data_IF_021499096224
#
_entry.id   IF_021499096224
#
_cell.length_a   1.000
_cell.length_b   1.000
_cell.length_c   1.000
_cell.angle_alpha   90.00
_cell.angle_beta   90.00
_cell.angle_gamma   90.00
#
_symmetry.space_group_name_H-M   'P 1'
#
loop_
_entity.id
_entity.type
_entity.pdbx_description
1 polymer ?
#
# COMPACT_ATOMS: atom_id res chain seq x y z
N UNK A 1 -12.01 -17.74 14.70
CA UNK A 1 -10.41 -18.02 15.37
C UNK A 1 -10.18 -16.90 14.66
N UNK A 2 -9.37 -16.05 15.44
CA UNK A 2 -8.67 -14.75 15.65
C UNK A 2 -7.02 -15.17 15.54
N UNK A 3 -7.05 -14.85 13.77
CA UNK A 3 -5.39 -14.99 13.98
C UNK A 3 -4.75 -13.91 13.58
N UNK A 4 -3.30 -14.46 14.33
CA UNK A 4 -2.28 -13.56 15.00
C UNK A 4 -1.91 -12.45 13.70
N UNK A 5 -2.21 -11.21 13.78
CA UNK A 5 -1.89 -10.38 13.38
C UNK A 5 -0.08 -10.37 13.10
N UNK A 6 0.80 -10.73 12.05
CA UNK A 6 2.35 -10.72 12.16
C UNK A 6 2.42 -9.16 11.21
N UNK A 7 2.09 -8.16 11.76
CA UNK A 7 2.99 -6.51 11.19
C UNK A 7 3.92 -6.91 11.01
N UNK A 8 5.05 -6.42 10.27
CA UNK A 8 6.08 -6.30 9.95
C UNK A 8 6.47 -4.63 10.47
N UNK A 9 6.33 -4.71 11.47
CA UNK A 9 6.43 -3.65 12.28
C UNK A 9 8.01 -2.95 12.15
N UNK A 10 8.20 -1.99 11.04
CA UNK A 10 9.12 -1.11 10.96
C UNK A 10 8.74 -0.21 12.10
N UNK A 11 8.43 0.01 13.40
CA UNK A 11 8.46 0.87 14.27
C UNK A 11 9.25 2.52 14.14
N UNK A 12 9.28 2.95 13.21
CA UNK A 12 9.25 4.10 13.03
C UNK A 12 8.90 4.82 14.27
N UNK A 13 9.54 5.38 15.40
CA UNK A 13 8.69 6.21 16.48
C UNK A 13 8.62 7.91 15.66
N UNK A 14 7.62 7.70 14.79
CA UNK A 14 7.40 9.45 14.62
C UNK A 14 6.86 9.86 16.29
N UNK A 15 7.93 11.24 16.02
CA UNK A 15 7.73 12.15 17.52
C UNK A 15 6.13 12.42 17.16
N UNK A 16 6.00 12.62 18.66
CA UNK A 16 4.61 12.10 19.13
C UNK A 16 3.39 11.44 19.06
N UNK A 17 3.56 10.35 18.82
CA UNK A 17 2.71 9.15 19.14
C UNK A 17 1.61 9.12 17.68
N UNK A 18 2.51 9.43 16.87
CA UNK A 18 2.36 9.28 15.19
C UNK A 18 2.42 7.79 15.05
N UNK A 19 2.01 6.77 14.94
CA UNK A 19 1.61 5.13 14.25
C UNK A 19 1.65 5.30 12.83
N UNK A 20 2.82 5.23 12.38
CA UNK A 20 2.87 4.15 10.95
C UNK A 20 3.40 2.68 10.81
N UNK A 21 2.77 1.92 10.31
CA UNK A 21 3.03 0.25 10.14
C UNK A 21 2.40 -0.25 8.64
N UNK A 22 2.84 -1.15 8.14
CA UNK A 22 2.75 -2.30 7.32
C UNK A 22 2.02 -3.75 7.59
N UNK A 23 1.41 -4.32 6.89
CA UNK A 23 1.24 -5.45 6.87
C UNK A 23 0.56 -6.28 5.50
N UNK A 24 1.09 -7.31 5.18
CA UNK A 24 0.88 -7.66 3.63
C UNK A 24 -0.76 -7.73 3.31
N UNK A 25 -1.18 -7.88 2.55
CA UNK A 25 -2.38 -8.35 1.88
C UNK A 25 -2.95 -9.71 1.76
N UNK A 26 -3.60 -10.26 2.63
CA UNK A 26 -4.19 -11.59 2.34
C UNK A 26 -5.00 -11.87 1.18
N UNK A 27 -4.91 -11.12 0.20
CA UNK A 27 -5.77 -11.78 -0.97
C UNK A 27 -5.35 -11.05 -2.10
N UNK A 28 -5.33 -11.50 -3.03
CA UNK A 28 -5.06 -10.89 -4.60
C UNK A 28 -5.80 -9.59 -4.60
N UNK A 29 -5.39 -7.91 -4.63
CA UNK A 29 -5.27 -6.98 -5.04
C UNK A 29 -5.26 -6.79 -6.95
N UNK A 30 -6.16 -5.97 -7.09
CA UNK A 30 -6.82 -5.51 -8.74
C UNK A 30 -6.96 -4.00 -7.89
N UNK A 31 -6.19 -3.05 -9.07
CA UNK A 31 -6.61 -1.40 -9.34
C UNK A 31 -7.24 -2.01 -11.10
N UNK A 32 -7.99 -1.04 -11.30
CA UNK A 32 -8.68 -1.05 -12.86
C UNK A 32 -8.99 0.41 -12.53
N UNK A 33 -8.99 1.28 -13.94
CA UNK A 33 -9.05 2.08 -14.07
C UNK A 33 -9.92 2.35 -15.64
N UNK A 34 -11.20 2.84 -15.76
CA UNK A 34 -12.00 2.74 -16.50
C UNK A 34 -11.82 1.55 -17.77
N UNK A 35 -11.96 0.40 -16.76
CA UNK A 35 -12.04 -0.96 -17.31
C UNK A 35 -10.50 -2.00 -17.58
N UNK A 36 -9.58 -0.79 -17.49
CA UNK A 36 -8.28 -1.36 -18.01
C UNK A 36 -7.46 -1.28 -16.47
N UNK A 37 -6.86 -2.71 -16.47
CA UNK A 37 -5.90 -3.21 -15.07
C UNK A 37 -4.95 -2.29 -15.25
N UNK A 38 -4.55 -1.76 -14.71
CA UNK A 38 -3.50 -0.80 -14.24
C UNK A 38 -1.97 -2.16 -13.37
N UNK A 39 -2.91 -2.18 -12.18
CA UNK A 39 -1.64 -2.98 -11.35
C UNK A 39 -2.92 -4.50 -10.92
N UNK A 40 -2.08 -5.78 -10.65
CA UNK A 40 -2.53 -6.85 -9.60
C UNK A 40 -1.30 -7.52 -9.20
N UNK A 41 -1.74 -7.52 -8.03
CA UNK A 41 -0.34 -8.23 -7.37
C UNK A 41 -1.24 -9.09 -6.16
N UNK A 42 -0.44 -10.11 -5.33
CA UNK A 42 -0.60 -10.98 -4.39
C UNK A 42 0.08 -10.81 -3.33
N UNK A 43 0.87 -9.70 -3.42
CA UNK A 43 2.29 -9.22 -2.70
C UNK A 43 2.23 -7.99 -2.16
N UNK A 44 1.13 -7.54 -2.40
CA UNK A 44 0.40 -5.68 -2.17
C UNK A 44 0.55 -5.84 -0.42
N UNK A 45 1.32 -4.59 -0.20
CA UNK A 45 1.52 -3.73 1.25
C UNK A 45 0.14 -3.39 1.85
N UNK A 46 -0.65 -3.25 2.83
CA UNK A 46 -1.63 -2.49 3.52
C UNK A 46 -0.43 -1.62 4.42
N UNK A 47 -0.84 0.14 3.83
CA UNK A 47 -0.13 0.79 4.93
C UNK A 47 -1.26 1.22 5.83
N UNK A 48 -0.98 1.35 7.13
CA UNK A 48 -2.04 2.36 8.21
C UNK A 48 -1.15 3.45 8.75
N UNK A 49 -1.91 4.64 8.86
CA UNK A 49 -1.21 5.87 9.49
C UNK A 49 -2.23 6.32 10.48
N UNK A 50 -2.11 6.89 11.64
CA UNK A 50 -2.87 7.50 12.24
C UNK A 50 -4.00 8.29 11.47
N UNK A 51 -5.09 8.44 11.95
CA UNK A 51 -6.07 9.49 11.54
C UNK A 51 -6.10 9.38 9.46
N UNK A 52 -5.72 8.53 8.97
CA UNK A 52 -5.98 7.93 7.47
C UNK A 52 -6.81 6.65 7.46
N UNK A 53 -7.19 6.76 6.20
CA UNK A 53 -8.03 5.20 5.60
C UNK A 53 -6.38 4.47 5.36
N UNK A 54 -6.57 3.08 5.22
CA UNK A 54 -5.57 2.43 5.20
C UNK A 54 -4.83 2.61 3.35
N UNK A 55 -3.91 2.59 3.02
CA UNK A 55 -3.40 2.62 1.72
C UNK A 55 -2.84 1.68 0.98
N UNK A 56 -3.37 0.70 -0.23
CA UNK A 56 -2.33 -0.53 -0.71
C UNK A 56 -0.93 -0.11 -1.08
N UNK A 57 0.21 -0.14 -1.10
CA UNK A 57 1.15 -0.36 -1.73
C UNK A 57 1.14 -1.70 -2.73
N UNK A 58 2.08 -1.46 -4.07
CA UNK A 58 2.19 -2.28 -4.42
C UNK A 58 3.12 -2.32 -5.05
N UNK A 59 3.89 -3.56 -5.53
CA UNK A 59 5.16 -3.82 -5.90
C UNK A 59 5.19 -2.96 -7.41
N UNK A 60 6.26 -2.35 -7.58
CA UNK A 60 6.20 -2.08 -8.50
C UNK A 60 6.43 -2.49 -10.56
N UNK A 61 7.01 -4.00 -10.00
CA UNK A 61 7.06 -5.70 -10.84
C UNK A 61 5.28 -5.31 -11.50
N UNK A 62 4.38 -5.50 -10.22
CA UNK A 62 3.33 -5.55 -10.81
C UNK A 62 2.01 -4.54 -11.24
N UNK A 63 2.59 -3.29 -11.29
CA UNK A 63 2.46 -2.56 -12.28
C UNK A 63 2.54 -2.45 -13.47
N UNK A 64 1.57 -1.93 -14.03
CA UNK A 64 1.79 -1.26 -15.88
C UNK A 64 2.16 0.25 -15.76
N UNK A 65 3.58 -0.12 -15.70
CA UNK A 65 4.18 1.43 -15.87
C UNK A 65 4.16 1.60 -17.20
N UNK A 66 4.12 0.79 -18.05
CA UNK A 66 3.49 1.37 -19.65
C UNK A 66 2.57 2.51 -19.70
N UNK A 67 1.58 2.39 -18.89
CA UNK A 67 -0.08 3.02 -18.53
C UNK A 67 0.14 4.53 -18.12
N UNK A 68 1.52 4.53 -17.26
CA UNK A 68 1.40 5.65 -16.38
C UNK A 68 2.58 6.52 -16.95
N UNK A 69 2.64 8.25 -16.89
CA UNK A 69 3.32 9.06 -16.94
C UNK A 69 3.24 9.70 -15.74
N UNK A 70 5.25 10.10 -15.42
CA UNK A 70 5.29 11.23 -14.17
C UNK A 70 4.76 12.35 -14.46
N UNK A 71 4.04 12.80 -12.84
CA UNK A 71 3.45 14.46 -13.07
C UNK A 71 3.87 14.94 -11.99
N UNK A 72 4.04 16.28 -12.62
CA UNK A 72 4.96 17.18 -12.12
C UNK A 72 4.81 17.55 -10.43
N UNK A 73 3.51 17.25 -9.84
CA UNK A 73 2.65 17.04 -8.56
C UNK A 73 3.92 16.47 -7.54
N UNK A 74 4.32 17.34 -6.83
CA UNK A 74 5.04 16.75 -5.04
C UNK A 74 4.37 17.59 -4.25
N UNK A 75 4.63 16.20 -2.73
CA UNK A 75 3.96 16.56 -2.20
C UNK A 75 4.94 16.35 -0.93
N UNK A 76 5.06 17.08 0.51
CA UNK A 76 6.14 17.07 1.61
C UNK A 76 5.59 16.61 2.63
#
# INVERSE_FOLDING_TARGET
MTQAFRALSVKTQGIDGHLAFVEPALRKIRVEFSGESIASSTEALIMHETNHQPVYYFPITDVRMDLLEPSDRLTH
#
